data_IF_065811305669
#
_entry.id   IF_065811305669
#
_cell.length_a   1.000
_cell.length_b   1.000
_cell.length_c   1.000
_cell.angle_alpha   90.00
_cell.angle_beta   90.00
_cell.angle_gamma   90.00
#
_symmetry.space_group_name_H-M   'P 1'
#
loop_
_entity.id
_entity.type
_entity.pdbx_description
1 polymer ?
#
# COMPACT_ATOMS: atom_id res chain seq x y z
N UNK A 1 7.04 2.14 -19.81
CA UNK A 1 8.24 2.29 -19.57
C UNK A 1 8.91 3.44 -18.78
N UNK A 2 7.77 4.35 -18.18
CA UNK A 2 8.13 6.04 -17.70
C UNK A 2 7.55 6.13 -16.05
N UNK A 3 6.49 5.76 -16.02
CA UNK A 3 6.20 6.17 -14.31
C UNK A 3 6.76 5.50 -13.17
N UNK A 4 7.23 4.17 -13.22
CA UNK A 4 7.34 3.26 -12.10
C UNK A 4 8.95 3.90 -11.84
N UNK A 5 10.21 4.09 -12.96
CA UNK A 5 10.96 4.32 -12.67
C UNK A 5 11.50 5.98 -12.08
N UNK A 6 10.26 6.75 -12.17
CA UNK A 6 10.65 8.37 -11.89
C UNK A 6 9.70 8.23 -10.43
N UNK A 7 8.72 7.02 -9.71
CA UNK A 7 8.55 7.27 -8.53
C UNK A 7 9.51 7.23 -7.30
N UNK A 8 9.89 5.68 -8.00
CA UNK A 8 11.02 5.04 -7.17
C UNK A 8 12.44 5.93 -6.66
N UNK A 9 12.42 6.67 -8.13
CA UNK A 9 14.08 7.88 -7.82
C UNK A 9 13.68 9.01 -7.22
N UNK A 10 12.07 9.32 -7.17
CA UNK A 10 12.00 10.48 -6.52
C UNK A 10 11.58 9.96 -4.96
N UNK A 11 10.95 8.95 -4.49
CA UNK A 11 11.39 8.45 -3.31
C UNK A 11 12.90 8.17 -2.63
N UNK A 12 13.65 7.72 -3.69
CA UNK A 12 15.17 7.86 -3.00
C UNK A 12 15.66 9.04 -3.52
N UNK A 13 15.09 10.05 -3.72
CA UNK A 13 15.80 11.11 -3.76
C UNK A 13 15.35 11.93 -2.19
N UNK A 14 13.76 11.69 -2.28
CA UNK A 14 13.07 12.26 -0.38
C UNK A 14 13.88 11.52 0.96
N UNK A 15 14.29 10.49 0.39
CA UNK A 15 14.73 9.91 1.14
C UNK A 15 16.26 10.45 1.85
N UNK A 16 16.87 10.76 0.84
CA UNK A 16 18.21 11.63 1.24
C UNK A 16 18.08 13.15 1.33
N UNK A 17 16.97 13.81 0.80
CA UNK A 17 16.84 15.16 1.40
C UNK A 17 15.51 14.82 0.91
N UNK A 18 14.53 15.67 2.17
CA UNK A 18 12.87 15.19 2.60
C UNK A 18 12.52 16.38 2.07
N UNK A 19 13.29 17.69 1.63
CA UNK A 19 12.61 18.58 0.53
C UNK A 19 12.26 18.23 -0.87
N UNK A 20 12.28 16.88 -1.31
CA UNK A 20 12.23 16.17 -2.47
C UNK A 20 10.95 15.73 -1.92
N UNK A 21 10.15 15.62 -1.18
CA UNK A 21 9.17 15.00 -0.98
C UNK A 21 7.83 15.78 -1.32
N UNK A 22 7.83 16.81 -1.65
CA UNK A 22 6.69 17.62 -2.58
C UNK A 22 6.30 17.54 -3.42
N UNK A 23 6.84 16.20 -4.43
CA UNK A 23 6.79 15.62 -5.33
C UNK A 23 5.87 14.58 -5.00
N UNK A 24 5.99 13.67 -4.61
CA UNK A 24 5.55 13.03 -4.17
C UNK A 24 4.37 12.92 -3.20
N UNK A 25 4.43 14.22 -2.75
CA UNK A 25 3.07 14.63 -2.01
C UNK A 25 2.27 15.30 -3.22
N UNK A 26 2.90 16.19 -4.40
CA UNK A 26 1.52 16.82 -5.14
C UNK A 26 0.78 15.51 -6.10
N UNK A 27 2.06 14.23 -6.47
CA UNK A 27 1.39 13.59 -6.73
C UNK A 27 0.37 12.44 -6.29
N UNK A 28 0.57 12.85 -4.91
CA UNK A 28 -1.09 11.21 -3.86
C UNK A 28 -1.77 12.31 -3.26
N UNK A 29 -1.75 13.78 -3.23
CA UNK A 29 -2.70 14.21 -2.15
C UNK A 29 -3.93 13.70 -2.58
N UNK A 30 -4.16 14.18 -3.86
CA UNK A 30 -5.90 13.38 -4.55
C UNK A 30 -6.17 12.38 -3.80
N UNK A 31 -5.17 11.30 -4.19
CA UNK A 31 -5.57 9.62 -3.82
C UNK A 31 -6.10 9.90 -2.09
N UNK A 32 -4.79 10.47 -1.13
CA UNK A 32 -4.96 10.00 -0.15
C UNK A 32 -5.77 10.82 0.40
N UNK A 33 -6.43 12.05 0.05
CA UNK A 33 -7.23 12.96 0.77
C UNK A 33 -8.66 12.20 -0.06
N UNK A 34 -9.03 11.57 -1.02
CA UNK A 34 -10.33 10.94 -1.63
C UNK A 34 -10.19 9.74 -0.78
N UNK A 35 -9.26 8.86 -0.38
CA UNK A 35 -9.23 7.70 0.47
C UNK A 35 -10.27 8.16 2.09
N UNK A 36 -9.22 9.18 1.93
CA UNK A 36 -9.89 9.80 3.87
C UNK A 36 -11.26 10.98 3.77
N UNK A 37 -11.61 11.50 3.01
CA UNK A 37 -12.95 12.22 2.73
C UNK A 37 -13.95 11.60 2.60
N UNK A 38 -14.15 10.18 2.73
CA UNK A 38 -15.02 8.94 2.07
C UNK A 38 -15.03 8.25 3.53
N UNK A 39 -14.18 8.28 3.92
CA UNK A 39 -14.36 7.51 5.37
C UNK A 39 -14.52 8.36 6.62
N UNK A 40 -14.29 9.55 6.35
CA UNK A 40 -14.76 10.38 7.45
C UNK A 40 -16.45 11.43 7.31
N UNK A 41 -16.23 11.74 6.30
CA UNK A 41 -17.14 12.57 5.76
C UNK A 41 -17.65 14.00 6.01
N UNK A 42 -16.97 14.64 7.00
CA UNK A 42 -16.22 15.53 7.41
C UNK A 42 -15.38 16.31 6.44
N UNK A 43 -15.20 17.27 6.34
CA UNK A 43 -14.48 17.85 5.32
C UNK A 43 -12.76 18.57 5.99
N UNK A 44 -13.38 19.08 7.11
CA UNK A 44 -12.39 19.76 7.88
C UNK A 44 -11.56 18.41 8.49
N UNK A 45 -12.03 17.47 9.19
CA UNK A 45 -11.50 16.37 9.59
C UNK A 45 -10.56 15.67 8.44
N UNK A 46 -11.22 15.31 6.95
CA UNK A 46 -10.45 15.01 5.77
C UNK A 46 -9.32 15.72 5.85
N UNK A 47 -9.44 17.16 5.54
CA UNK A 47 -8.05 18.05 5.33
C UNK A 47 -6.55 17.86 6.54
N UNK A 48 -7.49 17.60 7.92
CA UNK A 48 -6.44 17.53 8.96
C UNK A 48 -5.58 16.21 9.03
N UNK A 49 -6.51 15.16 8.70
CA UNK A 49 -6.23 14.19 8.96
C UNK A 49 -5.38 13.48 7.41
N UNK A 50 -5.62 14.10 6.22
CA UNK A 50 -4.36 14.13 4.97
C UNK A 50 -3.50 14.79 5.28
N UNK A 51 -3.30 15.71 6.26
CA UNK A 51 -1.86 16.38 6.60
C UNK A 51 -1.42 15.60 7.73
N UNK A 52 -2.02 14.65 8.30
CA UNK A 52 -1.49 13.61 9.25
C UNK A 52 -1.09 12.82 8.49
N UNK A 53 -1.51 12.36 7.73
CA UNK A 53 -0.86 10.85 7.08
C UNK A 53 0.51 11.68 5.73
N UNK A 54 0.34 12.90 5.34
CA UNK A 54 1.75 12.91 5.31
C UNK A 54 2.66 13.43 5.91
N UNK A 55 2.33 14.17 7.05
CA UNK A 55 3.55 14.23 8.17
C UNK A 55 4.40 13.17 8.30
N UNK A 56 3.38 11.66 8.64
CA UNK A 56 3.97 10.91 9.14
C UNK A 56 4.63 10.16 7.65
N UNK A 57 4.38 9.88 6.65
CA UNK A 57 4.69 9.39 5.50
C UNK A 57 6.45 10.29 5.15
N UNK A 58 6.68 11.65 5.64
CA UNK A 58 7.55 12.14 5.89
C UNK A 58 9.03 11.91 6.59
N UNK A 59 8.26 11.43 7.91
CA UNK A 59 8.93 11.44 9.25
C UNK A 59 9.89 9.66 8.51
N UNK A 60 8.94 9.03 8.30
CA UNK A 60 8.62 7.81 7.93
C UNK A 60 9.53 7.24 6.90
N UNK A 61 9.82 8.16 5.61
CA UNK A 61 10.25 7.76 4.19
C UNK A 61 11.34 7.13 3.98
N UNK A 62 12.32 7.14 5.16
CA UNK A 62 13.96 7.23 5.23
C UNK A 62 13.73 5.82 5.89
N UNK A 63 12.61 5.09 6.32
CA UNK A 63 12.79 3.55 6.21
C UNK A 63 11.49 2.64 5.39
N UNK A 64 11.23 3.48 4.29
CA UNK A 64 10.34 2.87 3.58
C UNK A 64 11.56 2.53 2.72
N UNK A 65 11.24 0.62 2.24
CA UNK A 65 11.99 -0.11 1.26
C UNK A 65 11.02 -0.24 0.32
N UNK A 66 11.71 0.03 -0.86
CA UNK A 66 11.13 -1.26 -2.40
C UNK A 66 11.08 -2.17 -2.47
N UNK A 67 10.50 -2.67 -1.69
CA UNK A 67 10.19 -4.07 -1.65
C UNK A 67 8.63 -4.39 -2.53
N UNK A 68 8.54 -3.90 -3.82
CA UNK A 68 8.24 -4.08 -5.13
C UNK A 68 6.53 -3.26 -4.70
N UNK A 69 6.89 -2.34 -4.26
CA UNK A 69 5.31 -1.88 -3.75
C UNK A 69 5.59 -0.61 -4.09
N UNK A 70 4.05 -0.08 -4.88
CA UNK A 70 3.75 1.73 -5.14
C UNK A 70 3.82 2.08 -4.10
N UNK A 71 4.65 3.64 -3.93
CA UNK A 71 4.99 4.24 -3.11
C UNK A 71 2.97 5.08 -2.51
N UNK A 72 2.34 5.15 -3.15
CA UNK A 72 0.95 5.43 -3.28
C UNK A 72 0.29 4.27 -2.07
N UNK A 73 0.48 2.91 -2.31
CA UNK A 73 -0.19 1.73 -1.47
C UNK A 73 0.68 1.88 -0.18
N UNK A 74 1.75 1.86 0.27
CA UNK A 74 2.34 2.62 1.40
C UNK A 74 1.62 3.80 2.08
N UNK A 75 1.33 4.98 1.73
CA UNK A 75 0.73 6.07 2.00
C UNK A 75 -1.09 5.59 2.39
N UNK A 76 -1.58 4.68 1.56
CA UNK A 76 -2.55 4.27 2.12
C UNK A 76 -2.74 3.45 3.32
N UNK A 77 -2.06 3.05 3.71
CA UNK A 77 -1.59 2.13 5.42
C UNK A 77 -1.31 2.89 6.29
N UNK A 78 -0.56 3.91 6.13
CA UNK A 78 -0.62 4.81 6.75
C UNK A 78 -2.04 5.69 6.80
N UNK A 79 -2.52 6.19 5.84
CA UNK A 79 -3.80 6.78 5.85
C UNK A 79 -5.06 6.15 6.62
N UNK A 80 -5.00 4.84 6.55
CA UNK A 80 -6.02 3.62 7.13
C UNK A 80 -5.94 3.22 8.59
N UNK A 81 -4.66 3.70 9.05
CA UNK A 81 -3.97 3.81 10.13
C UNK A 81 -4.72 4.95 11.22
N UNK A 82 -4.52 6.14 10.45
CA UNK A 82 -4.89 7.66 11.12
C UNK A 82 -6.15 7.51 10.88
N UNK A 83 -6.88 7.33 9.98
CA UNK A 83 -8.72 7.01 10.55
C UNK A 83 -9.18 5.94 11.25
N UNK A 84 -8.38 4.79 11.70
CA UNK A 84 -8.90 4.13 12.32
C UNK A 84 -8.94 4.57 14.11
N UNK A 85 -7.29 5.38 14.21
CA UNK A 85 -7.26 6.29 15.16
C UNK A 85 -8.05 7.57 15.29
N UNK A 86 -8.43 8.23 14.69
CA UNK A 86 -9.86 9.25 14.58
C UNK A 86 -10.83 8.68 14.94
N UNK A 87 -11.69 7.07 14.22
CA UNK A 87 -12.53 6.77 14.81
C UNK A 87 -12.38 6.21 16.57
N UNK A 88 -11.54 5.76 17.04
CA UNK A 88 -11.55 5.05 18.54
C UNK A 88 -10.90 6.22 19.15
N UNK A 89 -10.97 7.50 18.77
CA UNK A 89 -10.90 8.94 19.87
C UNK A 89 -11.84 8.91 19.61
N UNK A 90 -12.26 9.29 18.65
CA UNK A 90 -14.04 9.96 18.58
C UNK A 90 -15.32 9.24 19.52
N UNK A 91 -14.97 7.78 19.70
CA UNK A 91 -15.89 7.43 20.13
C UNK A 91 -15.52 7.05 21.56
N UNK A 92 -14.74 7.64 22.17
CA UNK A 92 -14.37 7.74 23.87
C UNK A 92 -14.66 9.00 23.76
N UNK A 93 -15.06 10.46 23.02
CA UNK A 93 -15.51 11.66 23.19
C UNK A 93 -16.59 11.59 23.37
N UNK A 94 -16.83 11.23 22.44
CA UNK A 94 -18.98 11.30 22.21
C UNK A 94 -19.65 9.70 23.51
N UNK A 95 -19.14 9.17 23.74
CA UNK A 95 -19.09 7.78 24.61
C UNK A 95 -20.23 6.72 23.89
N UNK A 96 -20.40 7.14 22.88
CA UNK A 96 -21.14 6.28 21.79
C UNK A 96 -19.93 5.92 20.46
N UNK A 97 -19.71 4.59 20.31
CA UNK A 97 -18.68 4.48 19.21
C UNK A 97 -19.09 5.20 17.87
N UNK A 98 -18.54 6.58 17.22
CA UNK A 98 -19.08 7.24 16.05
C UNK A 98 -18.68 6.19 14.98
N UNK A 99 -19.60 5.19 14.54
CA UNK A 99 -19.66 4.72 13.55
C UNK A 99 -19.11 4.98 12.19
N UNK A 100 -17.78 4.44 11.69
CA UNK A 100 -17.40 4.76 10.59
C UNK A 100 -18.73 4.92 9.42
N UNK A 101 -18.68 6.11 8.97
CA UNK A 101 -20.22 6.36 7.67
C UNK A 101 -19.77 5.28 7.14
N UNK A 102 -21.20 4.19 6.60
CA UNK A 102 -21.29 3.22 5.49
C UNK A 102 -21.03 3.94 4.41
N UNK A 103 -19.81 4.56 4.11
CA UNK A 103 -19.36 5.13 3.06
C UNK A 103 -18.95 3.79 2.20
N UNK A 104 -19.78 3.64 1.03
CA UNK A 104 -19.16 2.53 0.51
C UNK A 104 -17.63 2.73 -0.38
N UNK A 105 -16.75 2.07 0.10
CA UNK A 105 -15.43 1.81 -0.74
C UNK A 105 -15.89 0.88 -1.87
N UNK A 106 -15.55 1.66 -3.29
CA UNK A 106 -15.45 0.65 -4.21
C UNK A 106 -14.79 0.03 -4.29
N UNK A 107 -15.33 -1.26 -3.77
CA UNK A 107 -15.03 -2.83 -3.60
C UNK A 107 -13.18 -2.87 -4.72
N UNK A 108 -12.98 -2.54 -5.40
CA UNK A 108 -12.02 -2.21 -6.04
C UNK A 108 -10.58 -1.58 -5.18
N UNK A 109 -11.03 -0.88 -4.91
CA UNK A 109 -10.17 0.12 -4.07
C UNK A 109 -9.63 -0.82 -2.73
N UNK A 110 -10.68 -0.99 -2.08
CA UNK A 110 -10.51 -1.86 -0.70
C UNK A 110 -9.77 -3.24 -1.01
N UNK A 111 -10.28 -3.98 -2.00
CA UNK A 111 -9.48 -4.90 -2.49
C UNK A 111 -8.75 -4.81 -3.46
N UNK A 112 -8.26 -4.05 -4.04
CA UNK A 112 -6.44 -3.56 -3.99
C UNK A 112 -5.93 -3.20 -3.12
N UNK A 113 -6.40 -2.58 -2.07
CA UNK A 113 -5.48 -2.18 -0.70
C UNK A 113 -5.21 -3.36 -0.43
N UNK A 114 -6.04 -4.80 0.37
CA UNK A 114 -6.06 -5.42 1.17
C UNK A 114 -5.12 -6.78 0.22
N UNK A 115 -5.34 -6.79 -1.14
CA UNK A 115 -4.25 -7.33 -1.96
C UNK A 115 -3.11 -7.17 -1.65
N UNK A 116 -2.97 -5.81 -1.45
CA UNK A 116 -1.47 -5.31 -1.82
C UNK A 116 -0.62 -5.55 -0.68
N UNK A 117 -1.65 -5.32 0.65
CA UNK A 117 -1.40 -5.67 2.09
C UNK A 117 -0.77 -7.22 2.26
N UNK A 118 -1.27 -8.26 1.74
CA UNK A 118 -1.30 -9.41 2.05
C UNK A 118 0.16 -10.11 0.92
N UNK A 119 0.22 -8.95 -0.36
CA UNK A 119 1.39 -9.73 -0.88
C UNK A 119 2.49 -9.38 -0.27
N UNK A 120 2.94 -8.31 0.49
CA UNK A 120 3.86 -7.74 1.24
C UNK A 120 3.94 -8.85 2.63
N UNK A 121 2.98 -9.56 2.96
CA UNK A 121 3.43 -10.52 4.29
C UNK A 121 3.74 -11.84 3.48
N UNK A 122 3.70 -12.33 2.44
CA UNK A 122 4.68 -13.00 1.75
C UNK A 122 5.99 -13.53 2.12
N UNK A 123 6.17 -14.64 2.16
CA UNK A 123 7.69 -14.77 2.34
C UNK A 123 8.82 -14.06 0.86
N UNK A 124 10.17 -13.57 1.80
CA UNK A 124 10.24 -13.08 0.16
C UNK A 124 10.56 -13.51 -0.90
N UNK A 125 10.84 -15.16 -1.28
CA UNK A 125 11.43 -15.31 -2.08
C UNK A 125 9.67 -15.82 -3.11
N UNK A 126 8.89 -15.62 -2.38
CA UNK A 126 7.69 -15.69 -3.05
C UNK A 126 6.87 -14.14 -3.27
N UNK A 127 7.45 -13.30 -2.57
CA UNK A 127 7.12 -11.85 -3.09
C UNK A 127 7.89 -11.33 -4.52
N UNK A 128 9.03 -11.86 -4.19
CA UNK A 128 10.05 -11.57 -5.68
C UNK A 128 9.43 -12.21 -6.54
N UNK A 129 9.18 -13.09 -6.61
CA UNK A 129 8.54 -14.48 -8.05
C UNK A 129 7.03 -13.63 -8.53
N UNK A 130 6.44 -13.22 -7.37
CA UNK A 130 4.98 -12.51 -7.63
C UNK A 130 5.55 -11.29 -8.51
N UNK A 131 6.40 -10.12 -7.72
CA UNK A 131 6.69 -8.89 -8.15
C UNK A 131 7.16 -9.67 -10.16
N UNK A 132 8.58 -10.04 -9.86
CA UNK A 132 9.04 -10.07 -11.21
C UNK A 132 7.92 -10.69 -12.03
N UNK A 133 6.96 -11.44 -11.96
CA UNK A 133 6.20 -12.26 -13.12
C UNK A 133 5.07 -10.82 -13.41
N UNK A 134 4.37 -10.03 -12.64
CA UNK A 134 3.29 -9.03 -12.50
C UNK A 134 3.63 -7.62 -12.65
N UNK A 135 4.49 -7.24 -11.79
CA UNK A 135 5.04 -5.98 -11.80
C UNK A 135 5.88 -6.12 -13.34
N UNK A 136 6.99 -6.61 -13.45
CA UNK A 136 8.04 -6.81 -13.85
C UNK A 136 7.74 -7.13 -15.24
N UNK A 137 6.62 -7.91 -15.49
CA UNK A 137 5.89 -8.65 -17.03
C UNK A 137 7.16 -9.94 -17.27
N UNK A 138 8.23 -10.59 -16.44
CA UNK A 138 8.83 -11.23 -17.04
C UNK A 138 8.48 -12.63 -16.96
N UNK A 139 8.93 -13.60 -17.80
CA UNK A 139 8.52 -14.93 -18.37
C UNK A 139 9.02 -15.70 -17.03
N UNK A 140 9.01 -16.90 -16.68
CA UNK A 140 9.00 -17.68 -15.70
C UNK A 140 10.50 -18.30 -16.05
N UNK A 141 10.96 -18.02 -17.45
CA UNK A 141 12.32 -18.50 -18.00
C UNK A 141 13.56 -16.97 -17.27
N UNK A 142 12.95 -15.94 -17.59
CA UNK A 142 13.74 -15.09 -17.15
C UNK A 142 14.57 -14.93 -15.58
N UNK A 143 13.06 -15.03 -14.62
CA UNK A 143 12.72 -15.21 -13.35
C UNK A 143 13.57 -15.98 -12.71
N UNK A 144 13.57 -17.54 -13.41
CA UNK A 144 14.67 -18.50 -13.22
C UNK A 144 15.86 -18.46 -13.49
N UNK A 145 16.15 -17.68 -14.83
CA UNK A 145 17.62 -17.45 -14.32
C UNK A 145 18.24 -16.44 -13.62
N UNK A 146 17.28 -15.31 -13.64
CA UNK A 146 17.79 -14.04 -12.62
C UNK A 146 17.71 -14.38 -11.00
N UNK A 147 17.25 -15.35 -11.16
CA UNK A 147 16.68 -16.13 -9.63
C UNK A 147 18.11 -17.15 -8.86
N UNK A 148 18.37 -17.84 -10.28
CA UNK A 148 19.55 -18.88 -10.48
C UNK A 148 18.69 -20.48 -9.94
N UNK A 149 17.44 -20.32 -10.08
CA UNK A 149 16.40 -21.53 -9.84
C UNK A 149 16.17 -22.08 -11.20
N UNK A 150 15.74 -23.31 -10.81
CA UNK A 150 14.48 -24.16 -12.07
C UNK A 150 13.37 -23.57 -12.07
N UNK A 151 13.18 -23.34 -14.00
CA UNK A 151 11.70 -22.81 -13.89
C UNK A 151 10.64 -23.71 -12.82
N UNK A 152 10.67 -25.03 -12.57
CA UNK A 152 9.84 -25.20 -11.87
C UNK A 152 9.78 -24.97 -10.72
N UNK A 153 10.94 -24.48 -10.13
CA UNK A 153 11.24 -23.98 -8.99
C UNK A 153 10.27 -22.59 -9.09
N UNK A 154 10.17 -21.94 -9.43
CA UNK A 154 9.55 -20.36 -9.98
C UNK A 154 7.93 -20.90 -10.04
N UNK A 155 7.52 -21.76 -10.62
CA UNK A 155 6.53 -22.23 -10.77
C UNK A 155 5.62 -22.73 -9.49
N UNK A 156 6.68 -23.10 -8.47
CA UNK A 156 5.92 -23.62 -7.02
C UNK A 156 6.03 -22.70 -6.27
N UNK A 157 7.00 -21.06 -6.35
CA UNK A 157 6.70 -20.24 -5.56
C UNK A 157 5.97 -19.23 -5.56
N UNK A 158 5.58 -19.15 -7.64
CA UNK A 158 4.52 -18.59 -7.56
C UNK A 158 2.98 -19.23 -7.41
N UNK A 159 2.81 -20.55 -7.66
CA UNK A 159 1.61 -21.24 -6.62
C UNK A 159 0.72 -20.80 -5.72
N UNK A 160 2.48 -21.22 -4.45
CA UNK A 160 2.47 -20.92 -3.14
C UNK A 160 2.15 -19.44 -2.57
N UNK A 161 2.39 -18.52 -3.49
CA UNK A 161 2.07 -17.26 -3.06
C UNK A 161 1.21 -17.02 -3.72
N UNK A 162 0.14 -17.37 -4.80
CA UNK A 162 -1.56 -17.33 -5.17
C UNK A 162 -1.96 -18.07 -4.08
N UNK A 163 -2.14 -19.31 -3.54
CA UNK A 163 -2.41 -19.86 -2.73
C UNK A 163 -2.36 -19.23 -1.08
N UNK A 164 -1.64 -19.02 -0.60
CA UNK A 164 -1.29 -17.81 0.45
C UNK A 164 -1.94 -16.76 0.31
N UNK A 165 -2.32 -15.97 -0.78
CA UNK A 165 -3.11 -14.61 -1.07
C UNK A 165 -4.52 -15.28 -1.08
N UNK A 166 -4.76 -16.29 -1.69
CA UNK A 166 -6.40 -16.76 -1.42
C UNK A 166 -6.30 -16.81 -0.25
N UNK A 167 -6.20 -18.03 0.54
CA UNK A 167 -6.62 -17.97 1.68
C UNK A 167 -6.50 -16.98 2.96
N UNK A 168 -5.54 -15.66 2.72
CA UNK A 168 -5.80 -14.63 3.96
C UNK A 168 -6.85 -13.79 2.98
N UNK A 169 -7.32 -13.95 1.97
CA UNK A 169 -8.64 -13.38 1.36
C UNK A 169 -9.60 -14.03 1.93
N UNK A 170 -9.65 -15.11 1.96
CA UNK A 170 -10.83 -15.93 2.09
C UNK A 170 -11.43 -15.77 3.80
N UNK A 171 -10.16 -15.67 4.71
CA UNK A 171 -9.85 -15.83 6.08
C UNK A 171 -10.25 -14.11 6.53
N UNK A 172 -10.85 -13.19 5.96
CA UNK A 172 -10.86 -11.93 6.08
C UNK A 172 -11.70 -11.30 5.91
N UNK A 173 -12.89 -12.19 5.28
CA UNK A 173 -13.88 -12.50 4.69
C UNK A 173 -15.33 -13.19 5.48
N UNK A 174 -14.78 -13.36 6.96
CA UNK A 174 -14.96 -14.15 7.28
C UNK A 174 -15.42 -13.67 8.79
#
# INVERSE_FOLDING_TARGET
MSEEHDERTQVEAAQRDPSRFADLYEQNFYRVYAYIVRRVGDRHQAEDLTADVFREALAGIGKFEWRGVPFAAWLVGIASRVVADYWKRSGRETGNPAREPEAAVPAEIEHNTMLFQLVHRLPEAQFRVIHMRFVEQKSIREIAQELGRTEGAVKQLQLRAIESLRAQMEGAHA
#
